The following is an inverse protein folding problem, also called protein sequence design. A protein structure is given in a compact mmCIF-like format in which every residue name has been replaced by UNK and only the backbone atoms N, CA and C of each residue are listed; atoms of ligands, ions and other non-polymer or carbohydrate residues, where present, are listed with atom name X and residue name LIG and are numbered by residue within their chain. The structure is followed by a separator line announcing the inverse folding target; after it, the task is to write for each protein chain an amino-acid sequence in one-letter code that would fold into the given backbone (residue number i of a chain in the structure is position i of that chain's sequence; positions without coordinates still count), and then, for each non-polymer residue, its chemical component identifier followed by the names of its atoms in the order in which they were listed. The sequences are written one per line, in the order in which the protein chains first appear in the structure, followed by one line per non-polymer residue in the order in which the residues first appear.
data_IF_356358591052
#
_entry.id   IF_356358591052
#
_cell.length_a   1.000
_cell.length_b   1.000
_cell.length_c   1.000
_cell.angle_alpha   90.00
_cell.angle_beta   90.00
_cell.angle_gamma   90.00
#
_symmetry.space_group_name_H-M   'P 1'
#
loop_
_entity.id
_entity.type
_entity.pdbx_description
1 polymer ?
#
# COMPACT_ATOMS: atom_id res chain seq x y z
N UNK A 1 -5.66 -47.71 76.08
CA UNK A 1 -6.70 -48.98 75.56
C UNK A 1 -6.51 -48.99 74.23
N UNK A 2 -5.30 -50.22 73.84
CA UNK A 2 -5.56 -51.20 72.73
C UNK A 2 -6.19 -50.71 71.20
N UNK A 3 -6.44 -50.62 70.54
CA UNK A 3 -5.57 -51.43 69.74
C UNK A 3 -5.05 -51.01 68.31
N UNK A 4 -3.43 -51.37 67.72
CA UNK A 4 -2.99 -51.22 66.39
C UNK A 4 -3.86 -52.15 65.78
N UNK A 5 -3.87 -52.24 64.16
CA UNK A 5 -3.57 -53.45 63.48
C UNK A 5 -3.39 -52.23 62.03
N UNK A 6 -2.10 -52.86 61.68
CA UNK A 6 -1.31 -52.91 60.27
C UNK A 6 -1.95 -53.81 59.48
N UNK A 7 -1.98 -53.04 58.44
CA UNK A 7 -1.86 -54.26 56.81
C UNK A 7 -1.32 -53.50 56.10
N UNK A 8 -0.23 -54.25 55.21
CA UNK A 8 1.14 -54.53 54.46
C UNK A 8 0.38 -54.12 52.70
N UNK A 9 0.89 -54.18 51.96
CA UNK A 9 1.18 -54.64 50.96
C UNK A 9 0.16 -54.55 49.62
N UNK A 10 0.70 -53.89 48.29
CA UNK A 10 1.66 -54.11 47.64
C UNK A 10 1.95 -53.27 46.87
N UNK A 11 2.97 -52.99 46.54
CA UNK A 11 3.97 -52.65 44.79
C UNK A 11 3.45 -53.43 43.85
N UNK A 12 2.87 -52.71 43.11
CA UNK A 12 2.72 -53.08 41.62
C UNK A 12 3.62 -51.75 40.34
N UNK A 13 4.82 -51.84 40.08
CA UNK A 13 4.91 -51.13 39.49
C UNK A 13 4.44 -51.40 37.56
N UNK A 14 4.38 -50.19 37.10
CA UNK A 14 4.15 -50.32 35.93
C UNK A 14 4.55 -49.27 35.61
N UNK A 15 5.86 -49.24 35.11
CA UNK A 15 6.38 -48.43 33.97
C UNK A 15 5.55 -48.25 32.59
N UNK A 16 5.18 -47.63 32.27
CA UNK A 16 4.38 -46.80 31.36
C UNK A 16 5.44 -45.79 30.70
N UNK A 17 5.72 -46.03 29.61
CA UNK A 17 6.52 -45.34 28.72
C UNK A 17 5.91 -44.36 28.41
N UNK A 18 6.23 -43.18 29.32
CA UNK A 18 5.63 -41.62 28.38
C UNK A 18 6.97 -41.37 27.35
N UNK A 19 6.07 -41.89 26.39
CA UNK A 19 6.69 -40.85 25.05
C UNK A 19 6.22 -39.91 25.01
N UNK A 20 6.90 -38.42 25.13
CA UNK A 20 6.81 -36.92 25.14
C UNK A 20 7.11 -37.11 23.83
N UNK A 21 5.95 -36.63 23.33
CA UNK A 21 5.45 -36.16 21.87
C UNK A 21 6.12 -34.71 21.61
N UNK A 22 6.91 -34.47 21.86
CA UNK A 22 7.52 -33.43 21.40
C UNK A 22 7.11 -33.17 20.22
N UNK A 23 5.88 -32.58 19.87
CA UNK A 23 5.27 -31.53 18.19
C UNK A 23 6.75 -30.31 18.44
N UNK A 24 7.37 -31.10 17.74
CA UNK A 24 8.34 -30.04 16.79
C UNK A 24 7.54 -28.92 15.90
N UNK A 25 6.65 -28.41 16.79
CA UNK A 25 5.33 -26.82 15.75
C UNK A 25 6.72 -26.09 15.06
N UNK A 26 8.17 -26.76 14.48
CA UNK A 26 8.56 -25.40 13.69
C UNK A 26 7.79 -25.48 12.47
N UNK A 27 6.89 -24.36 12.59
CA UNK A 27 6.43 -24.07 11.52
C UNK A 27 7.36 -22.70 11.15
N UNK A 28 8.08 -23.05 10.21
CA UNK A 28 8.78 -21.99 9.57
C UNK A 28 8.02 -21.08 8.68
N UNK A 29 7.49 -20.53 9.22
CA UNK A 29 6.51 -19.29 8.93
C UNK A 29 8.01 -18.54 7.40
N UNK A 30 7.68 -19.04 6.03
CA UNK A 30 8.28 -18.82 5.00
C UNK A 30 7.69 -17.51 4.61
N UNK A 31 8.36 -16.82 4.97
CA UNK A 31 8.06 -15.45 5.20
C UNK A 31 7.65 -15.24 3.30
N UNK A 32 6.38 -15.51 2.44
CA UNK A 32 6.61 -15.37 1.47
C UNK A 32 7.32 -13.77 0.76
N UNK A 33 8.47 -13.81 0.25
CA UNK A 33 9.47 -12.63 -0.30
C UNK A 33 8.54 -11.78 -1.31
N UNK A 34 7.73 -11.22 -0.82
CA UNK A 34 6.85 -10.31 -2.56
C UNK A 34 8.09 -10.02 -3.29
N UNK A 35 8.14 -10.26 -4.28
CA UNK A 35 9.11 -9.87 -5.33
C UNK A 35 8.55 -8.50 -6.35
N UNK A 36 9.46 -7.40 -5.31
CA UNK A 36 8.93 -5.89 -6.04
C UNK A 36 9.09 -5.97 -7.66
N UNK A 37 8.12 -5.48 -8.58
CA UNK A 37 8.05 -5.31 -10.13
C UNK A 37 9.35 -4.58 -10.22
N UNK A 38 10.16 -5.05 -11.17
CA UNK A 38 11.61 -4.25 -11.64
C UNK A 38 10.73 -2.50 -11.92
N UNK A 39 9.63 -1.83 -12.71
CA UNK A 39 9.34 -0.90 -13.04
C UNK A 39 9.19 0.06 -11.40
N UNK A 40 8.64 -0.66 -10.66
CA UNK A 40 8.11 -0.42 -9.26
C UNK A 40 9.33 -0.02 -8.41
N UNK A 41 10.45 -0.96 -8.42
CA UNK A 41 11.92 -0.38 -8.04
C UNK A 41 12.90 0.38 -8.89
N UNK A 42 12.19 0.69 -10.20
CA UNK A 42 12.74 2.19 -11.03
C UNK A 42 11.94 3.13 -10.52
N UNK A 43 10.70 3.36 -10.23
CA UNK A 43 9.51 4.38 -9.91
C UNK A 43 9.80 4.83 -8.50
N UNK A 44 9.99 3.47 -7.11
CA UNK A 44 10.76 3.93 -6.17
C UNK A 44 12.08 4.97 -5.97
N UNK A 45 13.55 5.10 -7.04
CA UNK A 45 14.21 5.29 -7.11
C UNK A 45 14.22 6.69 -7.78
N UNK A 46 13.07 7.13 -8.84
CA UNK A 46 13.09 8.35 -9.38
C UNK A 46 12.72 8.83 -8.50
N UNK A 47 11.74 8.92 -7.91
CA UNK A 47 11.12 9.34 -6.79
C UNK A 47 11.53 9.95 -5.56
N UNK A 48 12.55 9.10 -5.24
CA UNK A 48 13.88 9.40 -4.10
C UNK A 48 14.84 10.14 -4.51
N UNK A 49 15.11 10.09 -5.98
CA UNK A 49 16.31 10.76 -6.60
C UNK A 49 15.65 12.11 -6.75
N UNK A 50 14.71 12.29 -7.78
CA UNK A 50 14.03 13.66 -8.24
C UNK A 50 13.28 14.63 -7.33
N UNK A 51 12.27 13.84 -6.17
CA UNK A 51 11.43 14.31 -5.55
C UNK A 51 11.50 15.51 -5.23
N UNK A 52 12.76 15.22 -4.43
CA UNK A 52 13.20 16.75 -3.90
C UNK A 52 13.20 18.46 -4.85
N UNK A 53 13.99 17.86 -5.72
CA UNK A 53 14.21 18.60 -6.97
C UNK A 53 12.94 19.37 -7.62
N UNK A 54 11.82 18.35 -7.89
CA UNK A 54 11.05 18.38 -8.72
C UNK A 54 9.65 19.53 -8.04
N UNK A 55 9.70 18.98 -6.83
CA UNK A 55 8.62 19.64 -5.94
C UNK A 55 9.62 20.15 -4.40
N UNK A 56 10.34 20.59 -5.12
CA UNK A 56 11.10 21.57 -3.89
C UNK A 56 10.39 22.38 -2.84
N UNK A 57 9.45 23.15 -3.71
CA UNK A 57 8.19 23.62 -2.43
C UNK A 57 7.07 23.18 -2.93
N UNK A 58 6.14 23.19 -2.31
CA UNK A 58 4.84 22.72 -2.83
C UNK A 58 4.13 23.73 -3.84
N UNK A 59 4.17 24.87 -3.79
CA UNK A 59 3.66 25.90 -5.17
C UNK A 59 4.50 25.41 -6.29
N UNK A 60 5.90 24.59 -6.39
CA UNK A 60 6.45 24.85 -7.48
C UNK A 60 6.16 23.31 -8.40
N UNK A 61 5.60 22.59 -7.37
CA UNK A 61 5.11 21.26 -7.90
C UNK A 61 4.10 20.29 -6.77
N UNK A 62 2.91 20.45 -7.08
CA UNK A 62 1.70 19.65 -6.72
C UNK A 62 1.86 18.59 -6.46
N UNK A 63 1.05 17.36 -5.72
CA UNK A 63 1.15 15.86 -5.64
C UNK A 63 0.66 15.64 -7.06
N UNK A 64 -0.07 16.30 -8.35
CA UNK A 64 -0.37 15.47 -9.62
C UNK A 64 1.15 16.22 -10.57
N UNK A 65 1.86 17.10 -10.37
CA UNK A 65 2.79 17.41 -11.03
C UNK A 65 3.78 16.81 -10.80
N UNK A 66 4.89 16.26 -9.19
CA UNK A 66 5.48 15.11 -8.65
C UNK A 66 4.69 14.47 -9.47
N UNK A 67 4.08 13.33 -10.00
CA UNK A 67 3.15 12.13 -10.61
C UNK A 67 3.56 12.31 -11.56
N UNK A 68 3.19 13.73 -12.66
CA UNK A 68 3.57 13.44 -13.95
C UNK A 68 4.88 13.66 -14.19
N UNK A 69 6.03 14.47 -13.32
CA UNK A 69 7.04 14.20 -13.83
C UNK A 69 8.00 12.67 -13.33
N UNK A 70 8.03 12.49 -12.73
CA UNK A 70 8.47 10.73 -12.31
C UNK A 70 7.94 10.06 -13.51
N UNK A 71 6.77 9.89 -13.85
CA UNK A 71 5.90 9.15 -14.71
C UNK A 71 6.63 9.53 -16.37
N UNK A 72 6.93 11.02 -16.46
CA UNK A 72 7.76 11.56 -17.57
C UNK A 72 9.27 10.61 -17.73
N UNK A 73 9.98 10.33 -17.03
CA UNK A 73 11.53 9.59 -17.15
C UNK A 73 10.97 8.59 -17.52
N UNK A 74 9.72 7.47 -17.45
CA UNK A 74 9.64 6.17 -17.92
C UNK A 74 8.79 6.10 -18.71
N UNK A 75 7.36 6.62 -19.51
CA UNK A 75 6.78 6.93 -20.23
C UNK A 75 5.97 7.84 -20.55
N UNK A 76 6.05 8.13 -21.66
CA UNK A 76 5.95 9.36 -22.51
C UNK A 76 4.21 9.99 -22.06
N UNK A 77 4.38 10.92 -21.73
CA UNK A 77 2.65 11.55 -21.33
C UNK A 77 2.80 12.72 -22.65
N UNK A 78 1.35 12.86 -23.15
CA UNK A 78 0.57 13.87 -24.53
C UNK A 78 0.02 14.62 -23.24
N UNK A 79 -0.46 15.34 -23.38
CA UNK A 79 -1.43 16.80 -22.89
C UNK A 79 -2.63 15.89 -22.59
N UNK A 80 -3.05 15.24 -23.19
CA UNK A 80 -4.47 14.20 -22.53
C UNK A 80 -4.14 13.49 -21.50
N UNK A 81 -3.28 12.43 -21.12
CA UNK A 81 -3.03 11.80 -20.21
C UNK A 81 -2.61 12.92 -19.24
N UNK A 82 -1.68 14.02 -19.26
CA UNK A 82 -1.37 15.10 -18.05
C UNK A 82 -2.89 15.67 -17.79
N UNK A 83 -3.66 16.31 -18.49
CA UNK A 83 -4.83 16.25 -18.20
C UNK A 83 -5.66 15.55 -17.31
N UNK A 84 -5.83 14.15 -17.68
CA UNK A 84 -6.50 13.30 -16.70
C UNK A 84 -6.20 12.93 -15.58
N UNK A 85 -4.26 13.45 -15.26
CA UNK A 85 -3.77 13.00 -13.95
C UNK A 85 -4.01 14.72 -12.90
N UNK A 86 -4.25 15.45 -13.81
CA UNK A 86 -4.93 16.84 -13.15
C UNK A 86 -6.07 16.79 -12.40
N UNK A 87 -6.32 15.90 -13.25
CA UNK A 87 -8.13 16.08 -12.87
C UNK A 87 -9.10 17.52 -12.86
N UNK A 88 -8.75 17.80 -14.32
CA UNK A 88 -9.04 19.12 -14.69
C UNK A 88 -11.06 18.84 -15.30
N UNK A 89 -11.54 19.43 -14.37
CA UNK A 89 -13.12 19.15 -15.16
C UNK A 89 -13.78 20.63 -13.93
N UNK A 90 -15.00 20.59 -14.44
CA UNK A 90 -16.04 22.26 -13.89
C UNK A 90 -17.09 20.87 -12.94
N UNK A 91 -17.25 19.89 -13.05
CA UNK A 91 -18.18 19.03 -12.45
C UNK A 91 -17.45 18.44 -10.62
N UNK A 92 -18.83 18.22 -9.89
CA UNK A 92 -18.21 18.06 -8.73
C UNK A 92 -18.37 16.69 -8.39
N UNK A 93 -16.69 16.89 -7.74
CA UNK A 93 -16.32 15.26 -7.72
C UNK A 93 -16.57 14.40 -7.17
N UNK A 94 -17.29 14.53 -5.66
CA UNK A 94 -18.67 13.65 -5.11
C UNK A 94 -19.75 13.01 -5.41
N UNK A 95 -20.12 13.62 -7.14
CA UNK A 95 -21.29 13.46 -7.57
C UNK A 95 -20.64 12.38 -9.00
N UNK A 96 -18.97 12.83 -9.38
CA UNK A 96 -18.67 12.31 -10.47
C UNK A 96 -18.48 10.57 -9.67
N UNK A 97 -17.54 10.61 -8.17
CA UNK A 97 -17.59 9.58 -7.75
C UNK A 97 -19.03 8.42 -7.73
N UNK A 98 -19.88 9.25 -7.28
CA UNK A 98 -21.45 8.36 -7.23
C UNK A 98 -21.49 7.53 -8.31
N UNK A 99 -21.54 8.56 -9.51
CA UNK A 99 -21.59 7.89 -10.79
C UNK A 99 -20.40 6.96 -11.37
N UNK A 100 -20.02 6.85 -10.36
CA UNK A 100 -18.46 5.65 -11.25
C UNK A 100 -17.28 6.23 -12.52
N UNK A 101 -17.73 7.87 -12.11
CA UNK A 101 -17.39 8.63 -13.56
C UNK A 101 -15.35 8.25 -13.38
N UNK A 102 -15.00 8.18 -14.60
CA UNK A 102 -13.04 7.55 -14.43
C UNK A 102 -12.69 9.11 -14.44
N UNK A 103 -13.16 10.35 -14.28
CA UNK A 103 -12.58 11.52 -14.33
C UNK A 103 -11.75 11.61 -12.62
N UNK A 104 -12.33 11.09 -12.11
CA UNK A 104 -11.40 11.21 -10.35
C UNK A 104 -10.73 10.43 -9.95
N UNK A 105 -10.62 9.57 -10.82
CA UNK A 105 -9.47 8.66 -10.68
C UNK A 105 -8.51 9.13 -11.02
N UNK A 106 -8.36 10.11 -11.88
CA UNK A 106 -6.88 10.50 -12.01
C UNK A 106 -5.55 9.79 -12.53
N UNK A 107 -4.92 10.27 -12.08
CA UNK A 107 -3.74 9.07 -12.45
C UNK A 107 -4.23 7.56 -12.76
N UNK A 108 -4.86 6.79 -11.84
CA UNK A 108 -5.36 5.33 -12.47
C UNK A 108 -5.81 5.51 -13.80
N UNK A 109 -6.62 6.28 -14.05
CA UNK A 109 -7.70 6.82 -15.15
C UNK A 109 -6.51 6.69 -16.54
N UNK A 110 -5.67 8.31 -15.91
CA UNK A 110 -4.51 7.87 -17.53
C UNK A 110 -3.45 7.09 -17.85
N UNK A 111 -3.42 6.24 -16.84
CA UNK A 111 -2.62 4.75 -17.25
C UNK A 111 -2.93 3.89 -17.36
N UNK A 112 -4.93 3.21 -17.14
CA UNK A 112 -5.34 2.62 -17.66
C UNK A 112 -6.05 2.86 -19.11
N UNK A 113 -6.43 4.43 -19.47
CA UNK A 113 -6.55 4.73 -20.72
C UNK A 113 -5.53 4.92 -21.56
N UNK A 114 -3.97 4.81 -21.06
CA UNK A 114 -3.35 4.60 -22.03
C UNK A 114 -3.00 3.07 -22.26
N UNK A 115 -3.32 2.39 -21.65
CA UNK A 115 -3.02 0.86 -21.63
C UNK A 115 -1.69 0.12 -21.03
N UNK A 116 -1.19 1.51 -20.28
CA UNK A 116 -0.01 1.15 -19.65
C UNK A 116 -0.15 0.72 -18.09
N UNK A 117 -0.92 0.55 -17.48
CA UNK A 117 -1.26 0.73 -16.31
C UNK A 117 -2.30 -0.69 -16.03
N UNK A 118 -1.87 -1.16 -15.05
CA UNK A 118 -2.65 -2.70 -14.17
C UNK A 118 -3.88 -2.03 -13.30
N UNK A 119 -4.63 -2.32 -13.10
CA UNK A 119 -5.56 -2.00 -11.96
C UNK A 119 -5.71 -2.58 -11.00
N UNK A 120 -5.23 -2.52 -9.71
CA UNK A 120 -5.12 -3.05 -8.73
C UNK A 120 -6.59 -2.75 -7.87
N UNK A 121 -7.35 -4.19 -8.12
CA UNK A 121 -8.52 -4.11 -7.27
C UNK A 121 -8.08 -4.47 -5.69
N UNK A 122 -7.67 -5.50 -5.33
CA UNK A 122 -7.30 -5.70 -3.74
C UNK A 122 -6.30 -5.16 -3.14
N UNK A 123 -6.33 -3.89 -1.63
CA UNK A 123 -4.98 -3.42 -1.23
C UNK A 123 -4.07 -4.45 -0.90
N UNK A 124 -4.13 -5.68 -0.84
CA UNK A 124 -3.45 -6.78 -0.40
C UNK A 124 -2.48 -6.78 -1.17
N UNK A 125 -2.63 -6.74 -2.76
CA UNK A 125 -2.02 -6.59 -4.01
C UNK A 125 -0.92 -5.30 -4.25
N UNK A 126 -1.26 -4.35 -3.57
CA UNK A 126 -0.77 -2.86 -3.50
C UNK A 126 1.18 -3.56 -3.53
N UNK A 127 1.97 -2.91 -3.71
CA UNK A 127 3.02 -2.68 -3.19
C UNK A 127 3.94 -1.17 -3.71
N UNK A 128 4.77 -1.42 -2.74
CA UNK A 128 5.79 -0.14 -2.98
C UNK A 128 6.10 0.09 -4.89
N UNK A 129 6.02 1.32 -5.39
CA UNK A 129 6.20 1.78 -6.59
C UNK A 129 4.78 2.14 -7.14
N UNK A 130 3.72 1.00 -6.97
CA UNK A 130 2.28 1.70 -7.25
C UNK A 130 2.28 3.14 -7.39
N UNK A 131 0.97 3.40 -8.06
CA UNK A 131 0.24 5.06 -8.00
C UNK A 131 -0.95 4.61 -7.58
N UNK A 132 -1.45 5.94 -6.62
CA UNK A 132 -2.85 6.02 -5.66
C UNK A 132 -3.19 7.17 -6.02
N UNK A 133 -4.65 7.41 -6.79
CA UNK A 133 -5.40 8.49 -6.57
C UNK A 133 -6.52 8.35 -5.22
N UNK A 134 -6.79 9.05 -4.47
CA UNK A 134 -7.44 9.13 -3.70
C UNK A 134 -8.41 10.32 -3.23
N UNK A 135 -9.77 9.68 -2.55
CA UNK A 135 -10.43 11.46 -2.10
C UNK A 135 -10.38 10.70 -1.23
N UNK A 136 -10.74 12.31 0.05
CA UNK A 136 -11.61 12.13 1.17
C UNK A 136 -12.83 12.70 1.22
N UNK A 137 -13.70 13.64 2.34
CA UNK A 137 -14.66 14.32 1.97
C UNK A 137 -14.60 15.53 1.69
N UNK A 138 -13.36 16.43 1.74
CA UNK A 138 -12.70 17.68 1.77
C UNK A 138 -12.12 17.88 0.46
N UNK A 139 -11.32 16.69 -0.06
CA UNK A 139 -9.81 16.89 -0.64
C UNK A 139 -9.37 15.80 -1.44
N UNK A 140 -9.11 15.99 -2.22
CA UNK A 140 -8.13 14.85 -2.83
C UNK A 140 -6.43 14.61 -3.57
N UNK A 141 -5.84 13.58 -3.26
CA UNK A 141 -4.67 13.55 -3.80
C UNK A 141 -4.30 12.84 -4.40
N UNK A 142 -3.00 12.20 -4.88
CA UNK A 142 -1.89 11.27 -5.73
C UNK A 142 -0.96 11.07 -5.12
N UNK A 143 -0.28 10.06 -5.57
CA UNK A 143 0.96 9.98 -5.05
C UNK A 143 1.48 8.64 -5.89
N UNK A 144 2.86 8.17 -4.94
CA UNK A 144 3.42 6.64 -5.09
C UNK A 144 3.46 6.29 -4.00
N UNK A 145 3.00 5.19 -4.43
CA UNK A 145 3.11 4.19 -2.60
C UNK A 145 4.12 3.65 -2.61
N UNK A 146 4.59 4.17 -0.85
CA UNK A 146 6.03 3.93 -0.37
C UNK A 146 5.15 2.44 0.57
N UNK A 147 4.52 1.84 1.57
CA UNK A 147 4.09 1.18 2.16
C UNK A 147 2.30 1.01 2.33
N UNK A 148 2.20 -0.16 2.55
CA UNK A 148 0.68 -0.49 2.87
C UNK A 148 0.72 -1.11 4.28
N UNK A 149 -0.03 -0.85 5.07
CA UNK A 149 -0.40 -1.39 6.63
C UNK A 149 -1.83 -1.03 6.59
N UNK A 150 -1.99 -2.65 5.95
CA UNK A 150 -3.51 -3.14 5.92
C UNK A 150 -4.50 -3.52 7.50
N UNK A 151 -3.83 -4.11 8.38
CA UNK A 151 -3.89 -4.06 9.96
C UNK A 151 -4.57 -2.79 10.21
N UNK A 152 -3.63 -1.88 10.28
CA UNK A 152 -4.07 -0.24 10.35
C UNK A 152 -5.25 0.85 9.46
N UNK A 153 -5.47 0.02 8.33
CA UNK A 153 -5.77 0.22 7.08
C UNK A 153 -5.41 1.82 6.70
N UNK A 154 -3.67 1.97 7.14
CA UNK A 154 -2.85 3.04 6.36
C UNK A 154 -1.98 2.62 5.21
N UNK A 155 -1.66 3.97 4.92
CA UNK A 155 -0.59 3.62 3.58
C UNK A 155 0.31 5.16 3.95
N UNK A 156 1.59 4.76 3.82
CA UNK A 156 2.48 5.83 3.41
C UNK A 156 2.69 5.79 2.22
N UNK A 157 2.86 7.40 1.67
CA UNK A 157 2.95 8.03 0.13
C UNK A 157 4.08 8.67 0.21
N UNK A 158 5.09 8.43 -1.07
CA UNK A 158 5.59 9.38 -1.59
C UNK A 158 5.45 10.48 -2.48
N UNK A 159 4.97 11.75 -2.49
CA UNK A 159 4.14 13.13 -3.02
C UNK A 159 4.82 14.48 -2.42
N UNK A 160 4.29 15.17 -3.12
CA UNK A 160 4.25 16.75 -2.95
C UNK A 160 3.22 16.73 -1.31
N UNK A 161 3.44 17.59 -0.16
CA UNK A 161 2.46 17.88 0.55
C UNK A 161 2.34 19.18 1.08
N UNK A 162 1.37 20.38 1.86
CA UNK A 162 1.30 21.50 1.81
C UNK A 162 2.31 20.67 3.38
N UNK A 163 1.92 20.08 3.92
CA UNK A 163 2.93 20.21 5.54
C UNK A 163 3.82 19.73 5.22
N UNK A 164 4.86 19.37 4.24
CA UNK A 164 6.43 19.40 4.15
C UNK A 164 6.58 20.46 3.19
N UNK A 165 5.71 20.97 3.22
CA UNK A 165 6.24 22.16 2.07
C UNK A 165 7.02 21.61 0.82
N UNK A 166 6.41 20.63 0.21
CA UNK A 166 6.90 19.84 -1.19
C UNK A 166 6.84 18.65 -0.99
N UNK A 167 8.25 17.76 -1.60
CA UNK A 167 8.28 16.63 -1.84
C UNK A 167 8.56 16.13 -0.35
N UNK A 168 7.92 15.03 0.03
CA UNK A 168 7.88 13.91 1.27
C UNK A 168 7.48 12.71 1.52
N UNK A 169 7.46 12.10 2.54
CA UNK A 169 6.68 10.86 3.10
C UNK A 169 5.34 11.44 3.83
N UNK A 170 4.51 10.85 3.71
CA UNK A 170 3.17 11.43 4.94
C UNK A 170 2.66 10.21 4.68
N UNK A 171 1.56 9.69 6.37
CA UNK A 171 0.86 8.32 6.32
C UNK A 171 -0.50 9.14 5.92
N UNK A 172 -1.32 8.39 5.63
CA UNK A 172 -3.18 8.30 5.49
C UNK A 172 -3.77 7.13 5.97
N UNK A 173 -4.85 7.50 6.59
CA UNK A 173 -5.82 6.56 6.20
C UNK A 173 -6.01 5.95 5.47
N UNK A 174 -6.40 4.72 4.47
CA UNK A 174 -6.87 4.70 3.33
C UNK A 174 -8.86 4.97 3.13
N UNK A 175 -9.11 5.87 2.29
CA UNK A 175 -10.13 6.12 2.23
C UNK A 175 -11.05 5.16 1.31
N UNK A 176 -12.66 5.19 1.67
CA UNK A 176 -13.31 4.70 0.72
C UNK A 176 -12.67 4.52 -1.27
N UNK A 177 -12.56 6.08 -1.49
CA UNK A 177 -12.22 6.43 -2.84
C UNK A 177 -11.08 6.46 -2.76
N UNK A 178 -10.58 5.22 -3.29
CA UNK A 178 -9.17 4.94 -3.50
C UNK A 178 -9.00 4.33 -4.20
N UNK A 179 -8.23 4.81 -5.21
CA UNK A 179 -7.73 3.58 -7.24
C UNK A 179 -5.93 3.93 -6.68
N UNK A 180 -5.85 2.50 -7.16
CA UNK A 180 -4.26 2.44 -7.25
C UNK A 180 -3.94 1.58 -8.95
N UNK A 181 -3.21 1.91 -9.25
CA UNK A 181 -2.59 1.64 -10.22
C UNK A 181 -0.99 0.41 -10.25
N UNK A 182 -0.43 0.35 -10.84
CA UNK A 182 0.86 -0.38 -10.96
C UNK A 182 1.09 -0.29 -12.45
N UNK A 183 2.20 0.16 -13.19
CA UNK A 183 2.95 0.39 -14.25
C UNK A 183 3.17 -0.99 -14.95
N UNK A 184 2.76 -1.25 -16.29
CA UNK A 184 3.22 -2.33 -16.54
C UNK A 184 4.56 -2.18 -17.05
#
# INVERSE_FOLDING_TARGET
MKIALTLSLFVSLFFGDFIDFYSDNNTTLLEKTIDIPRKNKQIVALVKQYGPEISSTYEKAVCTELVIQILQKIQPLNATDKKRIRIITNEDIHELLRQNSPIPKGVYYSLIEKGVGIPIAEKANVLEGDFVQFWTTTWGHCGIVKSIDLQNNEMELYSSFPSTNGYGVQRFSIPKDVFFVRLK
#
